data_IF_093576484364
#
_entry.id   IF_093576484364
#
_cell.length_a   1.000
_cell.length_b   1.000
_cell.length_c   1.000
_cell.angle_alpha   90.00
_cell.angle_beta   90.00
_cell.angle_gamma   90.00
#
_symmetry.space_group_name_H-M   'P 1'
#
loop_
_entity.id
_entity.type
_entity.pdbx_description
1 polymer ?
#
# COMPACT_ATOMS: atom_id res chain seq x y z
N UNK A 1 -14.49 -2.38 6.75
CA UNK A 1 -13.26 -3.24 7.51
C UNK A 1 -12.66 -2.27 8.40
N UNK A 2 -12.33 -3.35 9.06
CA UNK A 2 -11.69 -2.70 10.76
C UNK A 2 -10.29 -3.00 10.73
N UNK A 3 -8.93 -2.00 11.06
CA UNK A 3 -7.63 -2.88 11.52
C UNK A 3 -7.24 -1.32 12.36
N UNK A 4 -6.06 -2.01 13.36
CA UNK A 4 -5.36 -1.28 14.24
C UNK A 4 -4.15 -0.98 13.65
N UNK A 5 -3.92 0.61 12.61
CA UNK A 5 -2.89 0.79 12.01
C UNK A 5 -1.96 1.88 13.00
N UNK A 6 -0.80 1.83 12.91
CA UNK A 6 -0.64 3.11 13.90
C UNK A 6 -0.23 4.28 12.96
N UNK A 7 -0.03 5.55 13.94
CA UNK A 7 -0.45 6.59 13.24
C UNK A 7 1.04 7.37 12.66
N UNK A 8 1.63 8.27 11.72
CA UNK A 8 2.77 8.29 11.59
C UNK A 8 3.73 7.47 10.83
N UNK A 9 3.49 6.36 10.87
CA UNK A 9 4.73 5.43 10.02
C UNK A 9 4.13 5.06 8.72
N UNK A 10 5.10 4.98 7.82
CA UNK A 10 5.36 4.25 6.27
C UNK A 10 4.93 2.92 6.56
N UNK A 11 4.26 2.63 5.25
CA UNK A 11 3.94 1.26 4.73
C UNK A 11 3.64 0.90 3.70
N UNK A 12 3.36 0.37 3.29
CA UNK A 12 2.49 -0.56 2.25
C UNK A 12 1.25 -1.13 2.26
N UNK A 13 0.06 -1.27 1.47
CA UNK A 13 -0.87 -2.20 1.59
C UNK A 13 -1.03 -2.68 0.47
N UNK A 14 -1.96 -3.55 0.44
CA UNK A 14 -2.56 -4.25 -1.14
C UNK A 14 -3.94 -4.39 -0.32
N UNK A 15 -4.67 -4.14 -1.39
CA UNK A 15 -6.32 -4.27 -1.56
C UNK A 15 -6.71 -5.26 -2.47
N UNK A 16 -7.50 -6.09 -1.85
CA UNK A 16 -8.46 -6.82 -2.40
C UNK A 16 -10.12 -6.84 -2.80
N UNK A 17 -10.47 -7.07 -3.84
CA UNK A 17 -12.06 -7.60 -3.92
C UNK A 17 -11.82 -8.89 -4.51
N UNK A 18 -13.29 -9.18 -3.71
CA UNK A 18 -13.55 -10.45 -3.72
C UNK A 18 -12.23 -11.73 -3.63
N UNK A 19 -11.90 -11.82 -2.62
CA UNK A 19 -10.42 -12.33 -2.69
C UNK A 19 -9.36 -12.16 -4.08
N UNK A 20 -9.83 -10.96 -4.89
CA UNK A 20 -8.37 -10.92 -5.96
C UNK A 20 -7.76 -9.53 -5.62
N UNK A 21 -6.58 -9.51 -5.31
CA UNK A 21 -5.68 -8.75 -5.74
C UNK A 21 -5.90 -7.73 -6.60
N UNK A 22 -6.51 -6.40 -6.15
CA UNK A 22 -6.70 -5.09 -7.64
C UNK A 22 -5.84 -4.21 -7.31
N UNK A 23 -5.02 -3.85 -5.86
CA UNK A 23 -4.66 -2.69 -6.10
C UNK A 23 -2.76 -2.80 -5.09
N UNK A 24 -1.71 -2.22 -5.14
CA UNK A 24 -1.13 -2.23 -4.12
C UNK A 24 -0.83 -0.65 -4.11
N UNK A 25 -0.24 -0.20 -2.98
CA UNK A 25 -0.05 1.63 -2.38
C UNK A 25 0.98 1.32 -1.51
N UNK A 26 1.24 2.41 -1.16
CA UNK A 26 2.14 3.08 -0.12
C UNK A 26 2.03 4.12 0.79
N UNK A 27 2.20 4.31 1.27
CA UNK A 27 2.47 5.58 2.50
C UNK A 27 4.34 5.96 2.40
N UNK A 28 4.65 6.95 2.73
CA UNK A 28 6.05 7.41 3.32
C UNK A 28 5.77 8.26 4.23
N UNK A 29 4.89 8.52 4.96
CA UNK A 29 4.67 9.02 5.97
C UNK A 29 3.36 8.92 7.25
N UNK A 30 2.40 8.23 6.65
CA UNK A 30 1.02 7.69 7.27
C UNK A 30 0.37 7.09 6.72
N UNK A 31 0.22 5.43 6.62
CA UNK A 31 -0.16 4.52 6.20
C UNK A 31 -1.73 4.34 6.53
N UNK A 32 -2.01 4.76 7.85
CA UNK A 32 -3.48 4.80 8.48
C UNK A 32 -3.97 5.55 7.37
N UNK A 33 -3.62 7.01 7.32
CA UNK A 33 -4.12 8.17 6.84
C UNK A 33 -4.18 7.94 5.29
N UNK A 34 -3.21 7.51 4.54
CA UNK A 34 -3.11 7.01 2.89
C UNK A 34 -4.55 5.72 2.92
N UNK A 35 -4.40 4.58 3.60
CA UNK A 35 -4.91 3.62 3.58
C UNK A 35 -6.76 3.93 3.66
N UNK A 36 -7.39 4.88 4.57
CA UNK A 36 -8.29 5.39 4.50
C UNK A 36 -8.96 6.31 3.27
N UNK A 37 -8.10 6.29 2.58
CA UNK A 37 -8.57 7.08 1.63
C UNK A 37 -8.51 6.16 0.19
N UNK A 38 -8.36 5.44 0.42
CA UNK A 38 -8.40 4.19 -0.73
C UNK A 38 -9.24 3.01 -0.37
N UNK A 39 -9.51 2.71 0.91
CA UNK A 39 -10.50 1.86 1.27
C UNK A 39 -11.93 2.56 1.13
N UNK A 40 -12.88 1.42 -0.05
CA UNK A 40 -13.97 2.34 -0.14
C UNK A 40 -14.40 2.02 -1.58
N UNK A 41 -13.44 2.66 -2.72
CA UNK A 41 -12.97 2.03 -3.84
C UNK A 41 -13.52 0.72 -4.72
N UNK A 42 -14.42 -0.03 -4.25
CA UNK A 42 -14.53 -1.47 -4.55
C UNK A 42 -13.63 -1.98 -4.17
N UNK A 43 -12.54 -1.84 -2.91
CA UNK A 43 -12.22 -3.09 -2.45
C UNK A 43 -13.02 -3.68 -1.08
N UNK A 44 -12.97 -4.70 -0.96
CA UNK A 44 -13.79 -5.72 0.21
C UNK A 44 -12.87 -5.84 1.17
N UNK A 45 -11.27 -5.89 1.09
CA UNK A 45 -10.46 -6.73 2.10
C UNK A 45 -9.13 -5.95 1.92
N UNK A 46 -8.31 -5.72 2.34
CA UNK A 46 -6.94 -4.92 2.76
C UNK A 46 -5.99 -5.93 3.29
N UNK A 47 -4.55 -5.96 3.37
CA UNK A 47 -3.25 -6.05 4.49
C UNK A 47 -2.45 -4.78 4.25
N UNK A 48 -1.97 -4.89 5.48
CA UNK A 48 -0.83 -3.60 5.60
C UNK A 48 0.54 -3.98 6.19
N UNK A 49 1.21 -3.71 6.03
CA UNK A 49 2.32 -3.94 6.79
C UNK A 49 3.02 -2.32 6.87
N UNK A 50 3.50 -2.18 8.21
CA UNK A 50 4.13 -0.70 8.64
C UNK A 50 5.63 -1.16 7.99
N UNK A 51 6.09 -0.40 8.07
CA UNK A 51 7.75 -0.17 7.50
C UNK A 51 8.20 0.15 8.60
N UNK A 52 9.53 0.39 8.42
CA UNK A 52 10.54 1.12 10.01
C UNK A 52 11.03 2.31 8.84
N UNK A 53 10.90 2.52 7.53
CA UNK A 53 11.37 3.67 6.17
C UNK A 53 10.27 3.88 5.04
N UNK A 54 10.50 4.92 4.90
CA UNK A 54 10.00 5.26 3.83
C UNK A 54 10.39 4.14 2.43
N UNK A 55 12.17 4.09 2.32
CA UNK A 55 12.46 3.45 1.17
C UNK A 55 12.39 1.70 1.56
N UNK A 56 12.24 1.10 3.02
CA UNK A 56 11.78 -0.19 3.15
C UNK A 56 10.40 -0.26 2.56
N UNK A 57 9.45 0.28 2.83
CA UNK A 57 7.85 0.61 1.97
C UNK A 57 8.42 0.80 0.91
N UNK A 58 8.95 1.32 -0.25
CA UNK A 58 9.06 1.01 -1.51
C UNK A 58 9.63 0.49 -2.30
N UNK A 59 10.79 -0.32 -1.68
CA UNK A 59 11.06 -1.78 -1.74
C UNK A 59 9.96 -2.64 -2.03
N UNK A 60 9.35 -2.73 -1.09
CA UNK A 60 8.41 -3.86 -0.28
C UNK A 60 7.05 -3.68 -1.63
N UNK A 61 6.89 -2.16 -1.68
CA UNK A 61 5.80 -1.63 -2.38
C UNK A 61 6.02 -2.21 -4.13
N UNK A 62 7.54 -2.04 -4.21
CA UNK A 62 7.88 -2.62 -6.05
C UNK A 62 7.82 -4.15 -5.91
N UNK A 63 8.60 -4.47 -4.73
CA UNK A 63 8.42 -5.90 -5.16
C UNK A 63 7.04 -6.56 -5.47
N UNK A 64 6.16 -5.78 -4.71
CA UNK A 64 4.90 -6.48 -4.48
C UNK A 64 4.21 -6.06 -5.86
N UNK A 65 4.74 -5.04 -6.17
CA UNK A 65 3.95 -4.57 -7.70
C UNK A 65 4.54 -5.50 -8.75
N UNK A 66 5.33 -5.94 -8.94
CA UNK A 66 5.91 -6.52 -9.84
C UNK A 66 5.57 -8.23 -9.48
N UNK A 67 5.76 -8.52 -9.17
CA UNK A 67 5.48 -10.29 -8.19
C UNK A 67 3.74 -10.23 -8.65
N UNK A 68 2.56 -9.29 -8.08
CA UNK A 68 1.36 -9.57 -8.21
C UNK A 68 0.98 -9.05 -9.07
N UNK A 69 1.48 -8.02 -10.09
CA UNK A 69 0.56 -7.18 -11.00
C UNK A 69 -1.05 -7.13 -10.89
N UNK A 70 -0.78 -6.19 -10.00
CA UNK A 70 -2.51 -5.87 -9.49
C UNK A 70 -2.90 -5.55 -10.69
N UNK A 71 -4.28 -5.50 -11.47
CA UNK A 71 -4.52 -4.82 -12.37
C UNK A 71 -5.12 -3.24 -12.25
N UNK A 72 -4.92 -2.60 -11.17
CA UNK A 72 -5.45 -1.41 -10.91
C UNK A 72 -4.22 -0.47 -10.81
N UNK A 73 -3.37 -0.86 -10.58
CA UNK A 73 -1.86 -0.32 -10.89
C UNK A 73 -1.15 0.10 -12.24
N UNK A 74 -1.60 1.06 -12.43
CA UNK A 74 -1.23 1.50 -14.06
C UNK A 74 0.16 2.22 -14.24
N UNK A 75 0.89 2.49 -13.15
CA UNK A 75 2.27 3.03 -12.99
C UNK A 75 3.17 2.77 -11.97
N UNK A 76 4.18 1.79 -12.09
CA UNK A 76 5.50 2.04 -11.12
C UNK A 76 5.89 2.62 -10.24
N UNK A 77 5.61 2.03 -8.93
CA UNK A 77 6.24 2.97 -7.88
C UNK A 77 7.66 3.59 -8.09
N UNK A 78 7.23 4.91 -7.48
CA UNK A 78 7.78 5.87 -7.59
C UNK A 78 9.24 5.67 -6.10
N UNK A 79 10.35 6.22 -6.26
CA UNK A 79 11.13 6.08 -5.46
C UNK A 79 11.41 7.23 -4.37
N UNK A 80 10.92 7.30 -3.04
CA UNK A 80 10.90 8.52 -2.23
C UNK A 80 12.12 9.46 -2.49
N UNK A 81 11.88 10.62 -2.02
CA UNK A 81 12.73 11.70 -1.90
C UNK A 81 13.84 11.93 -1.24
N UNK A 82 15.24 12.23 -1.75
CA UNK A 82 16.32 11.68 -0.82
C UNK A 82 17.11 11.17 -1.11
N UNK A 83 17.53 10.92 -2.20
CA UNK A 83 18.85 9.86 -2.74
C UNK A 83 19.50 10.61 -2.65
#
# INVERSE_FOLDING_TARGET
MRACIPRGDPGVYLLFRRGQRIYVGRSDTDLRIRLSQHVGGGATEFAAIVCPSPWSAYRLERAAYLSLRPPWNRVLPRRPPGS
#
